data_IF_520115474796
#
_entry.id   IF_520115474796
#
_cell.length_a   1.000
_cell.length_b   1.000
_cell.length_c   1.000
_cell.angle_alpha   90.00
_cell.angle_beta   90.00
_cell.angle_gamma   90.00
#
_symmetry.space_group_name_H-M   'P 1'
#
loop_
_entity.id
_entity.type
_entity.pdbx_description
1 polymer ?
#
# COMPACT_ATOMS: atom_id res chain seq x y z
N UNK A 1 6.95 12.83 8.97
CA UNK A 1 5.48 12.17 8.85
C UNK A 1 4.93 12.32 7.77
N UNK A 2 4.39 13.01 7.32
CA UNK A 2 3.65 13.39 5.66
C UNK A 2 4.15 12.80 4.73
N UNK A 3 6.22 13.18 4.48
CA UNK A 3 6.46 12.19 3.36
C UNK A 3 6.72 11.16 3.84
N UNK A 4 7.26 10.86 5.15
CA UNK A 4 7.10 9.20 5.34
C UNK A 4 5.83 8.79 4.66
N UNK A 5 4.80 8.42 4.89
CA UNK A 5 3.58 8.00 4.49
C UNK A 5 3.41 8.62 3.26
N UNK A 6 3.80 9.17 2.49
CA UNK A 6 3.84 9.26 0.72
C UNK A 6 4.91 8.49 -0.14
N UNK A 7 5.35 7.68 0.96
CA UNK A 7 6.71 6.38 -0.33
C UNK A 7 6.09 5.64 -0.19
N UNK A 8 5.07 5.06 0.22
CA UNK A 8 4.09 4.16 0.24
C UNK A 8 3.57 3.84 -1.09
N UNK A 9 2.60 5.39 -1.26
CA UNK A 9 1.93 5.80 -1.74
C UNK A 9 2.96 6.26 -3.55
N UNK A 10 3.70 6.79 -3.30
CA UNK A 10 4.91 6.72 -4.76
C UNK A 10 5.42 5.57 -4.76
N UNK A 11 5.41 4.59 -4.25
CA UNK A 11 5.76 3.07 -5.02
C UNK A 11 4.50 2.78 -5.58
N UNK A 12 3.67 2.52 -4.86
CA UNK A 12 1.89 1.77 -4.99
C UNK A 12 1.36 2.95 -6.46
N UNK A 13 1.78 4.10 -6.50
CA UNK A 13 1.55 4.95 -8.10
C UNK A 13 2.05 4.44 -8.90
N UNK A 14 3.55 4.39 -8.25
CA UNK A 14 4.47 4.35 -9.67
C UNK A 14 4.19 2.70 -10.22
N UNK A 15 4.19 1.29 -9.25
CA UNK A 15 3.97 0.48 -9.62
C UNK A 15 2.52 -0.07 -10.66
N UNK A 16 1.69 0.74 -10.49
CA UNK A 16 0.45 0.96 -10.99
C UNK A 16 0.72 1.58 -12.58
N UNK A 17 1.73 2.05 -12.86
CA UNK A 17 1.78 2.91 -13.85
C UNK A 17 1.24 2.30 -15.62
N UNK A 18 1.08 0.82 -15.73
CA UNK A 18 0.08 0.41 -16.51
C UNK A 18 -1.52 0.63 -16.92
N UNK A 19 -2.02 1.10 -15.80
CA UNK A 19 -3.31 0.84 -15.47
C UNK A 19 -3.39 1.84 -16.13
N UNK A 20 -4.65 2.10 -17.46
CA UNK A 20 -5.04 2.63 -17.83
C UNK A 20 -5.97 3.85 -17.20
N UNK A 21 -7.07 3.42 -16.29
CA UNK A 21 -7.87 3.95 -15.56
C UNK A 21 -6.94 4.74 -14.32
N UNK A 22 -5.98 4.80 -13.99
CA UNK A 22 -5.39 5.07 -13.01
C UNK A 22 -5.32 6.58 -12.94
N UNK A 23 -6.25 7.22 -12.19
CA UNK A 23 -6.38 9.00 -12.60
C UNK A 23 -6.57 9.78 -11.02
N UNK A 24 -6.80 11.20 -11.03
CA UNK A 24 -6.90 11.79 -10.11
C UNK A 24 -7.62 11.38 -9.42
N UNK A 25 -9.14 11.23 -10.01
CA UNK A 25 -10.66 10.46 -9.29
C UNK A 25 -10.57 9.18 -8.88
N UNK A 26 -10.33 8.31 -9.46
CA UNK A 26 -9.71 6.96 -8.90
C UNK A 26 -8.84 6.75 -8.29
N UNK A 27 -7.99 7.42 -8.12
CA UNK A 27 -6.90 7.17 -7.06
C UNK A 27 -6.08 8.30 -6.24
N UNK A 28 -5.61 9.30 -6.35
CA UNK A 28 -5.47 9.88 -6.04
C UNK A 28 -6.24 10.86 -4.84
N UNK A 29 -7.45 10.67 -5.20
CA UNK A 29 -8.60 11.20 -4.15
C UNK A 29 -9.12 10.44 -3.01
N UNK A 30 -9.39 9.29 -3.41
CA UNK A 30 -9.75 7.83 -2.61
C UNK A 30 -8.61 7.76 -1.85
N UNK A 31 -7.00 7.66 -1.94
CA UNK A 31 -5.34 8.13 -0.68
C UNK A 31 -5.46 8.83 -0.44
N UNK A 32 -6.34 9.95 -0.61
CA UNK A 32 -6.04 11.48 0.04
C UNK A 32 -6.35 11.44 1.03
N UNK A 33 -8.17 11.11 0.68
CA UNK A 33 -8.85 11.12 1.44
C UNK A 33 -8.46 9.83 2.75
N UNK A 34 -8.41 9.18 2.50
CA UNK A 34 -7.72 7.60 4.01
C UNK A 34 -6.46 8.03 4.60
N UNK A 35 -5.41 8.80 3.76
CA UNK A 35 -4.47 9.79 4.58
C UNK A 35 -4.91 10.59 5.40
N UNK A 36 -6.00 10.95 5.56
CA UNK A 36 -6.45 12.34 6.19
C UNK A 36 -7.83 11.48 7.20
N UNK A 37 -8.12 10.61 7.00
CA UNK A 37 -8.84 9.94 7.80
C UNK A 37 -8.56 8.69 8.65
N UNK A 38 -7.57 7.63 8.09
CA UNK A 38 -7.20 7.06 8.80
C UNK A 38 -5.87 7.50 9.84
N UNK A 39 -5.23 8.21 9.27
CA UNK A 39 -4.66 8.99 10.86
C UNK A 39 -4.93 9.67 12.01
N UNK A 40 -6.10 9.93 11.34
CA UNK A 40 -7.18 10.67 12.47
C UNK A 40 -8.32 9.53 13.61
N UNK A 41 -8.63 8.72 12.86
CA UNK A 41 -9.30 7.50 13.57
C UNK A 41 -8.14 7.22 14.15
N UNK A 42 -6.91 6.56 13.79
CA UNK A 42 -5.96 6.35 14.45
C UNK A 42 -5.49 6.87 15.72
N UNK A 43 -5.64 8.18 15.77
CA UNK A 43 -5.18 9.32 16.69
C UNK A 43 -6.21 9.23 17.83
N UNK A 44 -8.01 9.88 17.27
CA UNK A 44 -9.07 9.63 18.38
C UNK A 44 -9.30 8.55 18.77
N UNK A 45 -8.89 7.20 17.91
CA UNK A 45 -9.94 5.96 18.20
C UNK A 45 -9.03 5.01 19.06
N UNK A 46 -7.45 5.30 18.15
CA UNK A 46 -6.73 3.86 18.90
C UNK A 46 -5.30 4.19 19.78
N UNK A 47 -5.20 6.15 19.98
CA UNK A 47 -4.41 6.47 20.81
C UNK A 47 -5.06 6.58 22.59
N UNK A 48 -6.67 7.16 21.89
CA UNK A 48 -7.51 7.11 23.13
C UNK A 48 -7.92 5.96 23.77
N UNK A 49 -7.94 4.69 22.84
CA UNK A 49 -8.65 3.32 23.35
C UNK A 49 -7.84 2.49 23.86
N UNK A 50 -6.34 2.72 23.10
CA UNK A 50 -4.92 1.85 23.54
C UNK A 50 -4.28 2.05 24.34
N UNK A 51 -4.74 3.35 25.10
CA UNK A 51 -4.18 2.96 26.55
C UNK A 51 -4.71 2.85 27.53
N UNK A 52 -6.44 2.62 27.17
CA UNK A 52 -7.78 2.02 28.44
C UNK A 52 -7.43 0.24 27.81
N UNK A 53 -6.96 -0.23 26.75
CA UNK A 53 -7.40 -1.55 26.65
C UNK A 53 -6.03 -2.46 25.13
N UNK A 54 -5.43 -2.14 26.16
CA UNK A 54 -3.83 -2.70 25.33
C UNK A 54 -3.91 -4.03 24.61
N UNK A 55 -4.93 -4.90 24.66
CA UNK A 55 -5.68 -5.96 23.66
C UNK A 55 -6.33 -5.73 22.07
N UNK A 56 -6.40 -4.33 22.49
CA UNK A 56 -7.05 -4.05 21.31
C UNK A 56 -6.26 -3.78 19.88
N UNK A 57 -5.31 -2.85 20.72
CA UNK A 57 -4.02 -2.79 19.65
C UNK A 57 -3.14 -4.21 19.06
N UNK A 58 -2.84 -4.67 19.82
CA UNK A 58 -2.79 -6.70 18.92
C UNK A 58 -3.71 -6.98 18.31
N UNK A 59 -5.38 -7.11 18.52
CA UNK A 59 -5.90 -6.99 17.30
C UNK A 59 -5.67 -6.86 16.11
N UNK A 60 -5.50 -5.24 16.25
CA UNK A 60 -5.42 -4.35 14.92
C UNK A 60 -4.28 -4.92 14.31
N UNK A 61 -3.18 -5.12 15.11
CA UNK A 61 -1.72 -5.12 14.74
C UNK A 61 -1.49 -6.95 14.16
N UNK A 62 -2.75 -7.41 14.27
CA UNK A 62 -2.92 -8.93 13.46
C UNK A 62 -3.36 -9.11 12.51
N UNK A 63 -4.93 -8.04 12.72
CA UNK A 63 -6.16 -7.79 11.35
C UNK A 63 -5.31 -6.90 10.71
N UNK A 64 -4.32 -6.16 10.38
CA UNK A 64 -3.48 -5.24 9.79
C UNK A 64 -2.20 -6.02 9.13
N UNK A 65 -1.73 -6.90 9.43
CA UNK A 65 -0.97 -7.92 8.95
C UNK A 65 -1.86 -9.46 7.88
N UNK A 66 -3.00 -9.63 8.30
CA UNK A 66 -3.62 -10.32 7.36
C UNK A 66 -4.41 -9.79 6.41
N UNK A 67 -4.65 -8.55 6.40
CA UNK A 67 -5.21 -7.76 5.38
C UNK A 67 -3.55 -7.77 4.07
N UNK A 68 -2.94 -6.96 4.54
CA UNK A 68 -1.82 -6.57 4.15
C UNK A 68 -1.23 -8.09 3.22
N UNK A 69 -1.20 -9.59 4.30
CA UNK A 69 -0.91 -10.61 3.84
C UNK A 69 -1.87 -11.02 2.62
N UNK A 70 -2.75 -10.92 2.81
CA UNK A 70 -4.04 -11.37 1.60
C UNK A 70 -4.07 -10.70 0.63
N UNK A 71 -3.84 -9.36 0.65
CA UNK A 71 -3.40 -8.41 -0.25
C UNK A 71 -2.29 -8.62 -1.16
N UNK A 72 -1.14 -9.07 -1.00
CA UNK A 72 -0.20 -9.80 -1.45
C UNK A 72 -0.43 -10.71 -1.86
N UNK A 73 -1.11 -12.07 -1.43
CA UNK A 73 -1.15 -13.39 -1.72
C UNK A 73 -2.26 -13.01 -3.19
N UNK A 74 -3.33 -11.73 -2.97
CA UNK A 74 -3.72 -11.43 -4.19
C UNK A 74 -3.08 -11.24 -5.53
N UNK A 75 -2.55 -10.09 -5.37
CA UNK A 75 -1.37 -9.59 -6.73
C UNK A 75 -0.21 -10.82 -6.74
N UNK A 76 -0.09 -11.63 -5.94
CA UNK A 76 0.86 -12.57 -6.93
C UNK A 76 -0.02 -13.83 -7.47
N UNK A 77 -1.04 -13.95 -7.02
CA UNK A 77 -1.69 -14.73 -8.00
C UNK A 77 -2.12 -14.18 -9.24
N UNK A 78 -2.62 -12.62 -9.36
CA UNK A 78 -2.65 -12.39 -10.28
C UNK A 78 -1.57 -12.09 -10.57
N UNK A 79 -0.51 -12.13 -10.48
CA UNK A 79 1.25 -11.51 -11.39
C UNK A 79 1.34 -13.31 -11.73
N UNK A 80 1.03 -14.06 -11.25
CA UNK A 80 0.91 -15.64 -11.77
C UNK A 80 -0.37 -16.04 -13.35
N UNK A 81 -0.89 -15.16 -13.37
CA UNK A 81 -2.13 -15.41 -14.37
C UNK A 81 -3.00 -16.29 -13.24
N UNK A 82 -3.50 -16.67 -11.75
CA UNK A 82 -4.04 -17.70 -11.47
C UNK A 82 -5.18 -17.05 -10.70
N UNK A 83 -5.96 -17.36 -10.63
CA UNK A 83 -7.57 -17.50 -9.59
C UNK A 83 -6.86 -17.46 -8.18
N UNK A 84 -6.74 -16.70 -7.41
CA UNK A 84 -7.19 -16.23 -5.93
C UNK A 84 -7.84 -17.35 -5.15
N UNK A 85 -7.63 -18.35 -4.21
CA UNK A 85 -8.54 -19.27 -3.53
C UNK A 85 -9.32 -18.89 -2.83
N UNK A 86 -8.70 -17.13 -2.15
CA UNK A 86 -9.32 -16.24 -1.10
C UNK A 86 -9.48 -14.90 -1.98
N UNK A 87 -10.36 -14.28 -2.16
CA UNK A 87 -10.24 -12.83 -2.67
C UNK A 87 -10.56 -11.83 -1.57
N UNK A 88 -10.31 -11.18 -1.11
CA UNK A 88 -11.03 -9.66 -0.11
C UNK A 88 -11.10 -8.88 -0.98
N UNK A 89 -11.04 -8.60 -2.30
CA UNK A 89 -10.88 -7.78 -3.43
C UNK A 89 -12.81 -8.61 -3.96
N UNK A 90 -13.14 -9.69 -4.23
CA UNK A 90 -14.14 -10.09 -4.28
C UNK A 90 -15.22 -10.32 -3.19
N UNK A 91 -14.31 -10.41 -2.27
CA UNK A 91 -15.38 -10.22 -1.01
C UNK A 91 -16.05 -8.62 -0.39
N UNK A 92 -15.32 -7.65 -0.63
CA UNK A 92 -15.55 -6.23 -0.96
C UNK A 92 -16.34 -6.07 -2.19
N UNK A 93 -16.20 -6.46 -3.32
CA UNK A 93 -16.80 -6.29 -4.39
C UNK A 93 -18.73 -6.93 -3.94
N UNK A 94 -18.29 -7.85 -3.20
CA UNK A 94 -20.08 -8.44 -3.03
C UNK A 94 -20.40 -7.88 -2.18
N UNK A 95 -19.58 -7.18 -0.92
CA UNK A 95 -19.96 -6.70 0.05
C UNK A 95 -20.72 -5.40 0.27
N UNK A 96 -20.23 -4.51 -0.72
CA UNK A 96 -19.88 -3.33 -1.39
C UNK A 96 -20.86 -2.98 -2.62
N UNK A 97 -20.73 -3.74 -3.51
CA UNK A 97 -22.15 -3.82 -4.62
C UNK A 97 -20.84 -2.89 -5.78
N UNK A 98 -19.92 -3.14 -5.81
CA UNK A 98 -18.38 -2.78 -6.71
C UNK A 98 -18.58 -3.57 -7.88
N UNK A 99 -17.89 -3.17 -8.82
CA UNK A 99 -17.16 -3.87 -9.83
C UNK A 99 -16.11 -4.55 -9.29
N UNK A 100 -15.31 -5.56 -10.05
CA UNK A 100 -14.33 -6.36 -9.35
C UNK A 100 -12.89 -5.71 -9.46
N UNK A 101 -12.89 -4.73 -10.59
CA UNK A 101 -11.36 -4.00 -10.78
C UNK A 101 -11.68 -2.74 -9.84
N UNK A 102 -12.86 -2.37 -9.70
CA UNK A 102 -12.78 -1.13 -8.64
C UNK A 102 -12.28 -1.53 -6.97
N UNK A 103 -12.84 -2.96 -6.61
CA UNK A 103 -12.59 -3.70 -5.96
C UNK A 103 -11.35 -3.98 -5.50
N UNK A 104 -10.55 -4.46 -6.78
CA UNK A 104 -9.23 -4.44 -6.42
C UNK A 104 -8.19 -3.06 -6.10
N UNK A 105 -8.94 -2.20 -6.54
CA UNK A 105 -8.48 -0.71 -6.64
C UNK A 105 -8.33 -0.49 -5.30
N UNK A 106 -9.61 -0.59 -4.55
CA UNK A 106 -10.22 -0.16 -3.18
C UNK A 106 -8.91 -0.81 -1.82
N UNK A 107 -8.69 -2.52 -2.36
CA UNK A 107 -7.95 -3.20 -2.07
C UNK A 107 -6.21 -2.76 -1.52
N UNK A 108 -6.27 -2.28 -2.59
CA UNK A 108 -4.70 -1.55 -3.21
C UNK A 108 -4.54 -0.02 -2.53
N UNK A 109 -5.74 0.61 -2.44
CA UNK A 109 -5.68 1.85 -1.81
C UNK A 109 -6.03 1.62 -0.32
N UNK A 110 -6.68 0.18 -0.13
CA UNK A 110 -6.61 0.11 1.82
C UNK A 110 -5.07 -0.36 2.15
N UNK A 111 -4.71 -1.06 1.42
CA UNK A 111 -3.31 -1.76 1.38
C UNK A 111 -1.89 -1.20 1.64
N UNK A 112 -1.95 0.46 0.98
CA UNK A 112 -1.19 1.36 1.04
C UNK A 112 -1.65 2.67 2.34
N UNK A 113 -3.04 2.42 2.51
CA UNK A 113 -3.65 3.25 3.62
C UNK A 113 -3.41 2.59 4.97
N UNK A 114 -2.94 1.60 5.19
CA UNK A 114 -3.02 0.91 6.19
C UNK A 114 -1.60 1.66 7.27
N UNK A 115 -0.72 1.90 6.99
CA UNK A 115 0.30 2.37 7.49
C UNK A 115 -0.05 3.86 8.13
N UNK A 116 -0.61 4.31 7.06
CA UNK A 116 -1.28 5.72 7.63
C UNK A 116 -2.19 5.67 8.85
N UNK A 117 -3.14 4.39 9.39
CA UNK A 117 -3.34 4.29 10.82
C UNK A 117 -2.67 4.14 11.76
N UNK A 118 -1.98 3.45 11.46
CA UNK A 118 -0.69 3.63 12.52
C UNK A 118 -0.21 4.82 12.90
N UNK A 119 0.18 5.69 11.59
CA UNK A 119 0.48 6.93 11.70
C UNK A 119 0.34 7.74 13.21
N UNK A 120 -0.87 7.40 13.41
CA UNK A 120 -2.14 8.00 14.62
C UNK A 120 -1.37 8.22 16.05
N UNK A 121 -0.84 7.00 16.59
CA UNK A 121 -0.08 7.01 17.97
C UNK A 121 1.45 8.19 17.72
N UNK A 122 1.92 7.89 16.45
CA UNK A 122 3.31 9.05 16.10
C UNK A 122 2.98 10.27 16.09
N UNK A 123 1.48 10.61 15.38
CA UNK A 123 1.22 12.04 15.53
C UNK A 123 0.76 12.53 17.13
N UNK A 124 0.35 11.80 18.00
CA UNK A 124 0.19 11.72 19.02
C UNK A 124 1.16 12.27 20.02
N UNK A 125 2.19 11.38 20.01
CA UNK A 125 3.45 11.81 20.28
C UNK A 125 4.01 13.14 19.78
N UNK A 126 3.88 13.65 18.42
CA UNK A 126 4.33 14.97 17.88
C UNK A 126 3.05 16.04 18.86
N UNK A 127 1.83 15.66 18.37
CA UNK A 127 0.97 16.95 19.33
C UNK A 127 1.38 16.61 21.27
N UNK A 128 1.77 15.66 21.64
CA UNK A 128 1.88 15.89 22.82
C UNK A 128 2.94 16.84 23.47
N UNK A 129 4.81 16.40 22.52
CA UNK A 129 5.70 17.53 22.55
C UNK A 129 5.75 18.47 22.13
N UNK A 130 4.80 19.07 21.09
CA UNK A 130 4.80 20.41 20.45
C UNK A 130 3.70 20.61 21.49
N UNK A 131 3.06 20.56 22.64
CA UNK A 131 1.83 21.11 23.36
C UNK A 131 0.21 21.60 22.12
N UNK A 132 0.14 20.75 21.09
CA UNK A 132 -0.59 21.25 20.60
C UNK A 132 -2.12 20.80 20.61
N UNK A 133 -2.69 22.07 20.23
CA UNK A 133 -4.26 22.13 20.68
C UNK A 133 -5.09 21.48 19.75
N UNK A 134 -6.23 20.68 19.91
CA UNK A 134 -7.29 19.86 19.74
C UNK A 134 -7.44 20.70 17.97
N UNK A 135 -7.63 22.08 17.89
CA UNK A 135 -7.69 22.41 16.38
C UNK A 135 -6.31 22.47 15.48
N UNK A 136 -5.27 22.78 16.22
CA UNK A 136 -3.67 21.97 15.48
C UNK A 136 -3.98 20.70 14.97
N UNK A 137 -3.79 19.70 16.22
CA UNK A 137 -4.03 18.13 15.57
C UNK A 137 -4.79 18.15 14.72
N UNK A 138 -6.10 18.71 14.80
CA UNK A 138 -7.49 18.27 13.27
C UNK A 138 -6.91 19.03 12.22
N UNK A 139 -6.28 20.22 12.24
CA UNK A 139 -5.95 20.61 10.83
C UNK A 139 -4.83 20.15 10.64
N UNK A 140 -3.63 19.31 11.17
CA UNK A 140 -2.69 18.45 10.80
C UNK A 140 -2.99 17.27 10.36
N UNK A 141 -3.93 16.81 10.06
CA UNK A 141 -4.75 15.92 9.09
C UNK A 141 -4.45 15.94 7.75
N UNK A 142 -5.48 17.39 7.94
CA UNK A 142 -5.66 17.99 6.40
C UNK A 142 -4.12 18.16 5.83
N UNK A 143 -3.58 18.47 6.67
CA UNK A 143 -1.90 19.33 5.75
C UNK A 143 -1.48 18.03 5.63
N UNK A 144 -0.79 17.06 6.22
CA UNK A 144 -0.53 15.36 6.24
C UNK A 144 -1.28 14.66 4.51
N UNK A 145 -2.43 15.29 4.69
CA UNK A 145 -3.05 14.84 2.90
C UNK A 145 -2.95 15.29 2.21
N UNK A 146 -2.84 16.76 2.12
CA UNK A 146 -2.29 17.71 1.49
C UNK A 146 -0.97 17.34 0.91
N UNK A 147 0.11 16.97 1.60
CA UNK A 147 0.91 16.69 1.73
C UNK A 147 0.92 15.26 0.89
N UNK A 148 0.38 14.27 1.30
CA UNK A 148 0.42 13.28 0.62
C UNK A 148 -0.84 13.36 -1.17
N UNK A 149 -1.24 14.12 -0.98
CA UNK A 149 -1.79 14.55 -2.32
C UNK A 149 -0.94 14.78 -3.21
N UNK A 150 0.01 15.71 -3.03
CA UNK A 150 0.64 16.32 -3.48
C UNK A 150 1.52 15.36 -4.26
N UNK A 151 2.23 14.57 -3.25
CA UNK A 151 3.54 13.54 -3.95
C UNK A 151 2.66 12.26 -4.75
N UNK A 152 1.21 12.16 -4.37
CA UNK A 152 0.14 11.09 -5.17
C UNK A 152 0.41 11.46 -6.38
N UNK A 153 -0.15 12.92 -6.48
CA UNK A 153 0.13 13.33 -8.11
C UNK A 153 1.06 13.91 -9.01
N UNK A 154 2.30 14.16 -8.23
CA UNK A 154 3.72 14.07 -8.95
C UNK A 154 3.98 12.62 -8.77
N UNK A 155 3.68 11.49 -8.45
CA UNK A 155 4.13 9.81 -8.84
C UNK A 155 3.28 9.79 -9.80
N UNK A 156 1.87 10.05 -9.92
CA UNK A 156 1.10 9.89 -11.08
C UNK A 156 1.63 10.58 -12.40
N UNK A 157 2.05 11.64 -12.59
CA UNK A 157 2.74 12.34 -13.44
C UNK A 157 3.82 11.56 -14.33
N UNK A 158 4.31 10.61 -12.90
CA UNK A 158 5.55 10.18 -13.36
C UNK A 158 5.13 9.13 -13.89
N UNK A 159 4.22 8.04 -13.29
CA UNK A 159 3.44 7.14 -14.10
C UNK A 159 3.02 7.46 -15.57
N UNK A 160 2.46 8.48 -15.46
CA UNK A 160 1.93 9.04 -17.02
C UNK A 160 3.66 8.63 -17.83
N UNK A 161 4.40 9.39 -17.50
CA UNK A 161 5.42 9.51 -18.35
C UNK A 161 6.08 8.71 -18.66
N UNK A 162 6.44 7.49 -17.41
CA UNK A 162 6.11 5.94 -17.65
C UNK A 162 6.00 5.65 -19.22
N UNK A 163 4.42 5.40 -19.08
CA UNK A 163 3.73 4.93 -19.88
C UNK A 163 4.20 5.20 -21.41
N UNK A 164 4.69 6.48 -21.70
CA UNK A 164 5.02 7.11 -22.36
C UNK A 164 6.40 6.16 -23.20
N UNK A 165 6.76 6.11 -22.37
CA UNK A 165 8.31 5.18 -23.29
C UNK A 165 8.48 3.57 -23.72
N UNK A 166 8.39 4.32 -24.71
CA UNK A 166 8.27 2.98 -25.71
C UNK A 166 9.52 2.00 -25.32
N UNK A 167 8.96 0.72 -24.56
CA UNK A 167 10.08 0.02 -24.84
C UNK A 167 10.09 -0.83 -25.90
N UNK A 168 11.21 -0.95 -26.56
CA UNK A 168 11.12 -1.58 -27.96
C UNK A 168 11.27 -3.28 -27.85
N UNK A 169 12.14 -3.51 -25.94
CA UNK A 169 12.31 -5.09 -25.56
C UNK A 169 11.17 -5.44 -25.25
N UNK A 170 10.04 -6.60 -25.38
CA UNK A 170 9.45 -6.94 -24.56
C UNK A 170 10.04 -7.38 -22.86
N UNK A 171 11.54 -7.95 -23.51
CA UNK A 171 12.12 -8.81 -22.30
C UNK A 171 12.48 -7.83 -21.09
N UNK A 172 13.20 -6.24 -21.80
CA UNK A 172 13.45 -5.93 -20.76
C UNK A 172 12.45 -4.65 -19.97
N UNK A 173 10.96 -4.63 -20.67
CA UNK A 173 9.83 -4.13 -19.85
C UNK A 173 9.28 -5.44 -18.68
N UNK A 174 9.44 -6.54 -18.81
CA UNK A 174 9.19 -7.87 -18.37
C UNK A 174 9.98 -7.99 -16.88
N UNK A 175 11.68 -7.44 -17.35
CA UNK A 175 12.08 -7.70 -16.35
C UNK A 175 12.02 -6.25 -15.48
N UNK A 176 12.24 -5.08 -15.57
CA UNK A 176 11.86 -4.35 -15.27
C UNK A 176 10.55 -4.27 -13.89
N UNK A 177 9.37 -4.16 -14.91
CA UNK A 177 8.04 -4.74 -13.94
C UNK A 177 8.46 -5.93 -12.95
N UNK A 178 8.74 -7.28 -13.02
CA UNK A 178 9.30 -7.70 -12.36
C UNK A 178 9.92 -7.40 -10.84
N UNK A 179 10.91 -6.60 -11.48
CA UNK A 179 11.79 -6.01 -9.96
C UNK A 179 10.94 -5.02 -9.57
N UNK A 180 10.54 -4.01 -10.31
CA UNK A 180 9.26 -3.38 -9.45
C UNK A 180 8.14 -4.03 -8.48
N UNK A 181 7.35 -5.00 -9.14
CA UNK A 181 6.51 -5.69 -8.47
C UNK A 181 7.07 -6.55 -6.74
N UNK A 182 8.71 -7.00 -7.06
CA UNK A 182 9.32 -7.31 -5.76
C UNK A 182 9.35 -6.13 -4.90
N UNK A 183 9.62 -5.32 -5.53
CA UNK A 183 10.31 -3.51 -3.98
C UNK A 183 8.90 -3.92 -3.69
N UNK A 184 7.50 -3.55 -4.54
CA UNK A 184 6.89 -3.22 -4.47
C UNK A 184 6.33 -3.79 -2.91
N UNK A 185 5.88 -5.12 -3.81
CA UNK A 185 5.87 -6.12 -2.36
C UNK A 185 6.64 -6.49 -1.25
N UNK A 186 7.96 -6.28 -1.10
CA UNK A 186 8.81 -5.92 -0.25
C UNK A 186 8.24 -5.16 0.66
N UNK A 187 8.23 -3.65 -0.20
CA UNK A 187 7.64 -2.34 1.00
C UNK A 187 6.31 -2.83 1.48
N UNK A 188 5.31 -3.17 1.14
CA UNK A 188 3.73 -3.30 1.67
C UNK A 188 3.82 -4.29 2.59
N UNK A 189 4.64 -5.37 2.16
CA UNK A 189 4.60 -7.13 3.62
C UNK A 189 5.78 -6.05 4.40
N UNK A 190 6.78 -4.93 4.28
CA UNK A 190 7.59 -4.49 5.21
C UNK A 190 6.15 -4.25 6.35
N UNK A 191 5.61 -3.08 5.86
CA UNK A 191 4.01 -2.61 6.41
C UNK A 191 3.45 -3.57 7.10
N UNK A 192 2.82 -4.75 6.45
CA UNK A 192 2.10 -5.62 7.51
C UNK A 192 3.40 -6.42 8.24
N UNK A 193 3.87 -6.81 8.63
CA UNK A 193 5.25 -6.97 9.68
C UNK A 193 5.17 -6.28 10.28
N UNK A 194 5.09 -4.92 10.09
CA UNK A 194 5.69 -3.93 11.59
C UNK A 194 4.33 -3.69 11.91
N UNK A 195 2.94 -3.42 11.26
CA UNK A 195 1.80 -4.02 11.84
C UNK A 195 1.87 -4.88 12.97
N UNK A 196 2.07 -6.03 12.89
CA UNK A 196 1.97 -7.39 13.51
C UNK A 196 3.04 -7.17 14.29
N UNK A 197 3.90 -6.52 14.53
CA UNK A 197 5.09 -6.06 15.42
C UNK A 197 4.77 -5.17 16.41
N UNK A 198 3.66 -4.06 16.00
CA UNK A 198 3.25 -3.10 16.91
C UNK A 198 1.85 -3.97 17.35
N UNK A 199 1.30 -4.73 17.53
CA UNK A 199 0.49 -5.98 17.81
C UNK A 199 0.94 -6.67 18.86
N UNK A 200 2.28 -7.07 18.98
CA UNK A 200 2.76 -8.30 19.41
C UNK A 200 3.89 -7.61 20.37
N UNK A 201 4.66 -6.66 20.11
CA UNK A 201 5.58 -5.94 20.70
C UNK A 201 5.33 -4.45 20.71
N UNK A 202 5.82 -3.63 21.69
CA UNK A 202 6.18 -2.62 21.93
C UNK A 202 7.66 -2.30 20.91
N UNK A 203 7.91 -1.65 19.72
CA UNK A 203 8.81 -1.24 19.45
C UNK A 203 9.56 -2.13 17.64
N UNK A 204 8.44 -2.12 17.28
CA UNK A 204 8.12 -2.48 15.51
C UNK A 204 9.64 -1.06 14.86
N UNK A 205 10.45 -1.82 14.03
CA UNK A 205 11.08 -1.25 13.22
C UNK A 205 11.00 -0.99 11.90
N UNK A 206 10.49 0.31 11.33
CA UNK A 206 9.89 -0.33 10.07
C UNK A 206 11.03 -1.04 8.43
N UNK A 207 12.54 -0.61 9.47
CA UNK A 207 13.52 -1.25 8.06
C UNK A 207 14.07 -2.58 8.58
N UNK A 208 14.21 -2.66 9.76
CA UNK A 208 13.78 -4.32 9.94
C UNK A 208 12.83 -4.76 9.36
N UNK A 209 11.24 -4.16 9.73
CA UNK A 209 10.04 -4.78 9.06
C UNK A 209 10.29 -5.17 7.03
N UNK A 210 10.94 -4.01 6.46
CA UNK A 210 11.65 -4.27 5.21
C UNK A 210 12.07 -5.28 4.85
N UNK A 211 13.11 -5.32 5.63
CA UNK A 211 14.29 -6.45 5.58
C UNK A 211 13.62 -7.89 5.69
N UNK A 212 12.82 -8.25 6.57
CA UNK A 212 12.12 -9.55 6.72
C UNK A 212 11.00 -9.51 5.53
N UNK A 213 10.49 -8.46 5.11
CA UNK A 213 9.46 -9.03 3.64
C UNK A 213 10.58 -9.02 3.01
N UNK A 214 11.54 -8.36 2.42
CA UNK A 214 11.86 -8.83 1.29
C UNK A 214 13.25 -9.80 1.57
N UNK A 215 13.57 -10.39 2.48
CA UNK A 215 13.92 -11.91 2.33
C UNK A 215 12.79 -12.37 2.74
N UNK A 216 11.04 -12.92 2.69
CA UNK A 216 10.04 -13.57 2.07
C UNK A 216 10.16 -12.95 0.91
N UNK A 217 9.84 -12.26 0.51
CA UNK A 217 9.49 -11.95 -1.65
C UNK A 217 10.68 -12.43 -1.97
N UNK A 218 11.83 -12.50 -1.27
CA UNK A 218 12.32 -13.30 -2.14
C UNK A 218 12.68 -14.57 -2.07
N UNK A 219 12.33 -15.07 -1.33
CA UNK A 219 12.33 -16.93 -1.22
C UNK A 219 10.62 -17.15 -2.56
N UNK A 220 9.62 -16.15 -2.43
CA UNK A 220 8.79 -16.61 -3.29
C UNK A 220 9.03 -15.83 -4.33
N UNK A 221 9.40 -15.15 -5.03
CA UNK A 221 9.88 -14.36 -6.11
C UNK A 221 11.18 -15.79 -6.94
N UNK A 222 11.98 -16.02 -6.23
CA UNK A 222 12.53 -17.11 -6.74
C UNK A 222 12.10 -18.68 -7.02
N UNK A 223 11.21 -18.84 -5.82
CA UNK A 223 10.50 -20.61 -6.69
C UNK A 223 9.42 -20.12 -7.08
N UNK A 224 9.05 -18.93 -7.48
CA UNK A 224 7.34 -18.55 -8.76
C UNK A 224 8.70 -17.92 -10.13
N UNK A 225 10.09 -18.07 -9.78
CA UNK A 225 10.35 -17.11 -10.84
C UNK A 225 9.50 -16.99 -12.52
N UNK A 226 9.80 -18.32 -13.06
CA UNK A 226 9.60 -18.81 -13.78
C UNK A 226 8.03 -18.56 -14.64
N UNK A 227 7.21 -18.44 -13.76
CA UNK A 227 6.25 -18.29 -14.03
C UNK A 227 5.58 -17.01 -13.99
N UNK A 228 5.92 -15.80 -12.94
CA UNK A 228 6.09 -14.70 -12.68
C UNK A 228 7.05 -13.86 -14.62
N UNK A 229 7.84 -14.26 -14.41
CA UNK A 229 8.47 -13.92 -15.77
C UNK A 229 7.83 -14.30 -17.40
N UNK A 230 7.24 -15.23 -17.31
CA UNK A 230 6.60 -15.61 -18.29
C UNK A 230 5.05 -14.65 -18.34
N UNK A 231 4.47 -14.51 -17.34
CA UNK A 231 3.21 -13.83 -17.28
C UNK A 231 3.40 -12.37 -17.81
N UNK A 232 4.50 -11.79 -16.85
CA UNK A 232 4.97 -10.20 -17.65
C UNK A 232 5.46 -10.23 -18.97
N UNK A 233 6.25 -11.73 -19.56
CA UNK A 233 6.48 -11.36 -20.83
C UNK A 233 5.13 -11.45 -21.82
N UNK A 234 4.53 -12.12 -21.13
CA UNK A 234 3.12 -11.90 -22.42
C UNK A 234 2.20 -10.60 -22.28
N UNK A 235 2.43 -10.14 -21.10
CA UNK A 235 1.93 -9.08 -20.94
C UNK A 235 2.99 -7.65 -21.56
N UNK A 236 3.97 -7.37 -21.62
CA UNK A 236 4.93 -7.17 -22.51
C UNK A 236 5.06 -7.13 -23.27
N UNK A 237 5.12 -8.09 -24.40
CA UNK A 237 4.31 -8.45 -25.66
C UNK A 237 3.63 -7.63 -26.46
N UNK A 238 2.03 -7.93 -25.61
CA UNK A 238 0.85 -7.24 -26.24
C UNK A 238 0.99 -5.58 -25.77
N UNK A 239 1.66 -5.14 -24.81
CA UNK A 239 1.88 -4.16 -24.68
C UNK A 239 2.98 -3.18 -25.88
N UNK A 240 3.65 -4.49 -26.18
CA UNK A 240 4.38 -3.80 -27.51
C UNK A 240 3.82 -3.63 -28.58
N UNK A 241 2.87 -4.61 -29.15
CA UNK A 241 2.26 -4.84 -30.11
C UNK A 241 0.95 -3.63 -30.32
N UNK A 242 0.52 -2.73 -29.48
CA UNK A 242 -0.33 -1.87 -29.35
C UNK A 242 0.47 -0.49 -29.38
#
# INVERSE_FOLDING_TARGET
MGFGIAIDVTIATLSKFRDNDLSLKTWTVPITITHVVFPAIGYYFFWGMGVWLPSLQMILGIIGFLLVALFIYEVMCESMGTEPVFGISSFIAKFFGLEEDDSRRFVAILAVSWDALWSGPAKSAQADAGNWTNNEVFLSFFVAGLAVAIIAQVALGIAFLLRKVKFHNPESLARFNFWGKFVELSVIGGFGVLSLWHGLIDGGNLYISIIIASAIMFLVFTKYRKNLIESEMSEAQEAVDK
#
